data_IF_880504817303
#
_entry.id   IF_880504817303
#
_cell.length_a   1.000
_cell.length_b   1.000
_cell.length_c   1.000
_cell.angle_alpha   90.00
_cell.angle_beta   90.00
_cell.angle_gamma   90.00
#
_symmetry.space_group_name_H-M   'P 1'
#
loop_
_entity.id
_entity.type
_entity.pdbx_description
1 polymer ?
#
# COMPACT_ATOMS: atom_id res chain seq x y z
N UNK A 1 5.71 -2.14 14.47
CA UNK A 1 4.78 -0.76 13.98
C UNK A 1 4.19 -0.75 12.89
N UNK A 2 3.58 0.12 12.44
CA UNK A 2 2.38 -0.08 11.58
C UNK A 2 2.11 1.76 10.95
N UNK A 3 2.21 1.73 10.43
CA UNK A 3 1.52 3.48 9.13
C UNK A 3 0.11 2.85 8.62
N UNK A 4 -1.15 3.54 9.36
CA UNK A 4 -2.33 3.49 8.33
C UNK A 4 -2.43 5.07 7.79
N UNK A 5 -3.42 4.60 6.49
CA UNK A 5 -3.62 5.21 5.50
C UNK A 5 -4.78 4.99 4.52
N UNK A 6 -5.13 5.99 4.01
CA UNK A 6 -6.39 5.54 2.90
C UNK A 6 -5.78 5.45 1.73
N UNK A 7 -6.66 4.99 0.95
CA UNK A 7 -6.25 5.17 -0.90
C UNK A 7 -6.19 6.40 -1.47
N UNK A 8 -7.05 7.17 -1.33
CA UNK A 8 -7.27 8.66 -1.21
C UNK A 8 -5.90 9.38 -1.45
N UNK A 9 -4.96 8.82 -0.06
CA UNK A 9 -4.29 9.73 0.20
C UNK A 9 -2.87 8.82 -0.72
N UNK A 10 -3.28 7.61 -1.10
CA UNK A 10 -2.18 7.10 -1.97
C UNK A 10 -2.27 7.78 -3.21
N UNK A 11 -3.16 7.48 -4.00
CA UNK A 11 -3.73 8.28 -5.38
C UNK A 11 -3.42 9.22 -5.50
N UNK A 12 -3.63 10.48 -4.17
CA UNK A 12 -3.06 11.65 -4.58
C UNK A 12 -1.90 12.04 -4.19
N UNK A 13 -1.17 11.91 -3.38
CA UNK A 13 0.45 12.39 -2.60
C UNK A 13 1.58 10.79 -2.98
N UNK A 14 0.90 9.84 -3.41
CA UNK A 14 1.77 8.55 -3.75
C UNK A 14 3.00 8.52 -2.84
N UNK A 15 2.86 8.49 -1.56
CA UNK A 15 3.93 8.61 -0.67
C UNK A 15 4.51 7.04 -0.55
N UNK A 16 5.60 7.02 0.04
CA UNK A 16 6.69 6.22 0.15
C UNK A 16 6.43 5.29 1.61
N UNK A 17 5.72 6.15 2.80
CA UNK A 17 5.56 5.94 3.98
C UNK A 17 6.89 4.98 5.31
N UNK A 18 7.81 5.69 4.11
CA UNK A 18 9.41 5.15 4.72
C UNK A 18 9.59 5.57 6.37
N UNK A 19 10.16 5.06 7.25
CA UNK A 19 11.14 5.93 8.12
C UNK A 19 12.20 6.06 8.00
N UNK A 20 12.55 7.69 8.20
CA UNK A 20 13.36 8.37 7.34
C UNK A 20 14.82 8.57 8.38
N UNK A 21 14.59 7.66 9.49
CA UNK A 21 15.65 7.45 10.41
C UNK A 21 16.88 6.82 10.30
N UNK A 22 18.09 7.29 10.28
CA UNK A 22 19.15 6.34 9.96
C UNK A 22 19.18 4.97 11.34
N UNK A 23 19.57 4.05 10.90
CA UNK A 23 19.44 2.80 11.87
C UNK A 23 18.83 2.18 12.12
N UNK A 24 17.95 2.07 11.59
CA UNK A 24 16.15 1.81 11.22
C UNK A 24 16.21 0.17 10.80
N UNK A 25 16.17 -0.81 11.42
CA UNK A 25 16.45 -2.53 11.44
C UNK A 25 15.53 -2.39 10.42
N UNK A 26 14.10 -2.44 11.12
CA UNK A 26 12.43 -2.36 10.54
C UNK A 26 11.28 -1.38 10.27
N UNK A 27 11.71 -1.41 8.86
CA UNK A 27 10.69 -0.90 8.08
C UNK A 27 8.68 -0.85 8.86
N UNK A 28 8.08 0.11 9.00
CA UNK A 28 6.74 -0.10 9.89
C UNK A 28 6.05 -0.80 8.50
N UNK A 29 5.04 -1.57 8.95
CA UNK A 29 4.26 -1.89 8.08
C UNK A 29 3.21 -0.55 7.90
N UNK A 30 2.91 -1.04 6.72
CA UNK A 30 1.91 -0.01 5.71
C UNK A 30 1.05 -0.40 5.29
N UNK A 31 -0.52 -0.26 5.52
CA UNK A 31 -1.82 -0.44 5.89
C UNK A 31 -2.27 0.31 4.83
N UNK A 32 -3.10 -0.24 3.92
CA UNK A 32 -3.84 0.67 3.45
C UNK A 32 -5.22 0.22 2.91
N UNK A 33 -6.22 1.66 3.25
CA UNK A 33 -7.70 1.00 3.22
C UNK A 33 -8.17 1.17 2.02
N UNK A 34 -9.04 0.65 1.34
CA UNK A 34 -9.52 0.92 -0.22
C UNK A 34 -10.28 -0.12 -0.09
N UNK A 35 -11.59 0.70 0.34
CA UNK A 35 -13.05 -0.13 0.19
C UNK A 35 -13.24 -1.03 -1.38
N UNK A 36 -12.97 -0.52 -2.47
CA UNK A 36 -13.28 -0.83 -3.71
C UNK A 36 -11.74 -0.94 -4.75
N UNK A 37 -10.80 -1.29 -4.15
CA UNK A 37 -9.31 -1.64 -4.60
C UNK A 37 -9.12 -0.42 -5.58
N UNK A 38 -9.63 0.40 -5.72
CA UNK A 38 -9.20 1.75 -6.76
C UNK A 38 -7.78 2.16 -6.53
N UNK A 39 -6.95 1.61 -5.56
CA UNK A 39 -5.48 1.76 -6.11
C UNK A 39 -4.82 2.04 -7.39
N UNK A 40 -3.82 2.79 -7.95
CA UNK A 40 -3.21 3.16 -8.70
C UNK A 40 -2.02 2.32 -8.59
N UNK A 41 -2.08 0.93 -9.48
CA UNK A 41 -0.95 -0.19 -9.24
C UNK A 41 0.25 0.64 -9.61
N UNK A 42 1.10 1.40 -9.98
CA UNK A 42 1.93 1.78 -9.68
C UNK A 42 2.64 3.06 -9.00
N UNK A 43 1.44 2.84 -7.55
CA UNK A 43 1.71 3.73 -6.65
C UNK A 43 3.41 3.63 -5.98
N UNK A 44 4.27 4.16 -5.66
CA UNK A 44 5.34 4.33 -5.13
C UNK A 44 5.19 3.22 -4.05
N UNK A 45 4.41 3.12 -2.82
CA UNK A 45 4.42 2.49 -2.14
C UNK A 45 4.03 1.38 -2.06
N UNK A 46 3.36 0.66 -3.08
CA UNK A 46 3.28 -0.61 -3.64
C UNK A 46 4.64 -1.77 -3.71
N UNK A 47 5.88 -0.77 -4.41
CA UNK A 47 6.91 -1.08 -4.49
C UNK A 47 7.69 -1.14 -3.07
N UNK A 48 7.12 -0.79 -2.22
CA UNK A 48 8.09 -1.25 -0.92
C UNK A 48 7.56 -2.65 -0.11
N UNK A 49 8.37 -2.88 0.78
CA UNK A 49 8.33 -4.20 1.57
C UNK A 49 7.27 -3.73 2.38
N UNK A 50 6.58 -4.76 3.32
CA UNK A 50 5.71 -4.80 4.38
C UNK A 50 4.31 -4.19 3.98
N UNK A 51 3.56 -4.14 2.90
CA UNK A 51 2.37 -3.19 2.39
C UNK A 51 1.43 -4.27 2.72
N UNK A 52 0.23 -4.57 3.16
CA UNK A 52 -1.03 -4.82 3.28
C UNK A 52 -2.03 -3.90 2.78
N UNK A 53 -2.76 -4.22 1.86
CA UNK A 53 -3.83 -3.54 1.24
C UNK A 53 -5.63 -4.44 1.40
N UNK A 54 -6.10 -3.68 2.28
CA UNK A 54 -7.35 -3.86 3.15
C UNK A 54 -8.61 -3.41 2.02
N UNK A 55 -9.10 -4.23 1.22
CA UNK A 55 -10.54 -3.88 0.45
C UNK A 55 -11.71 -4.44 0.87
N UNK A 56 -13.09 -4.12 0.23
CA UNK A 56 -14.09 -4.62 0.59
C UNK A 56 -14.41 -5.60 -0.39
N UNK A 57 -14.44 -4.56 -1.49
CA UNK A 57 -14.69 -5.07 -3.15
C UNK A 57 -13.60 -5.11 -3.92
N UNK A 58 -13.72 -5.82 -5.19
CA UNK A 58 -12.83 -5.14 -6.51
C UNK A 58 -13.54 -5.68 -7.52
N UNK A 59 -14.17 -4.16 -8.10
CA UNK A 59 -15.31 -3.51 -8.94
C UNK A 59 -14.15 -3.96 -10.58
N UNK A 60 -12.59 -3.70 -10.39
CA UNK A 60 -12.09 -3.94 -11.44
C UNK A 60 -11.33 -5.05 -11.68
N UNK A 61 -11.60 -5.99 -11.41
CA UNK A 61 -11.19 -7.65 -11.00
C UNK A 61 -9.09 -7.23 -10.84
N UNK A 62 -8.64 -6.54 -10.02
CA UNK A 62 -7.25 -6.11 -9.58
C UNK A 62 -6.52 -6.77 -9.10
N UNK A 63 -7.50 -7.84 -7.96
CA UNK A 63 -7.16 -8.67 -7.31
C UNK A 63 -5.68 -9.22 -7.88
N UNK A 64 -5.95 -10.03 -9.07
CA UNK A 64 -5.23 -11.16 -9.06
C UNK A 64 -3.23 -10.16 -9.37
N UNK A 65 -3.70 -9.25 -9.75
CA UNK A 65 -2.49 -8.47 -10.65
C UNK A 65 -1.74 -8.01 -9.50
N UNK A 66 -2.28 -7.28 -8.50
CA UNK A 66 -1.73 -6.97 -7.05
C UNK A 66 -1.19 -7.99 -6.38
N UNK A 67 -1.71 -8.78 -6.18
CA UNK A 67 -0.78 -10.42 -5.59
C UNK A 67 0.50 -10.69 -6.48
N UNK A 68 0.35 -10.72 -7.80
CA UNK A 68 1.19 -11.10 -8.39
C UNK A 68 2.52 -9.68 -8.22
N UNK A 69 2.26 -8.42 -7.69
CA UNK A 69 3.21 -7.91 -7.67
C UNK A 69 3.90 -7.56 -6.08
N UNK A 70 3.67 -8.74 -5.39
CA UNK A 70 4.08 -9.34 -4.07
C UNK A 70 3.49 -8.44 -3.25
N UNK A 71 2.30 -7.62 -3.24
CA UNK A 71 1.03 -7.34 -2.25
C UNK A 71 0.20 -8.05 -1.49
N UNK A 72 0.20 -8.00 -0.45
CA UNK A 72 -0.17 -9.40 0.61
C UNK A 72 -1.70 -8.27 1.03
#
# INVERSE_FOLDING_TARGET
CAILTGVGTVNYDDPNLTARRYGLDQQPLRVILDSHLRINSNSRILKQKNVLLVYGDDPSHKHDALINSGVT
#
